data_IF_012707619752
#
_entry.id   IF_012707619752
#
_cell.length_a   1.000
_cell.length_b   1.000
_cell.length_c   1.000
_cell.angle_alpha   90.00
_cell.angle_beta   90.00
_cell.angle_gamma   90.00
#
_symmetry.space_group_name_H-M   'P 1'
#
loop_
_entity.id
_entity.type
_entity.pdbx_description
1 polymer ?
#
# COMPACT_ATOMS: atom_id res chain seq x y z
N UNK A 1 7.40 32.47 28.29
CA UNK A 1 8.50 32.90 27.41
C UNK A 1 8.48 33.10 25.82
N UNK A 2 8.13 34.06 25.27
CA UNK A 2 8.21 33.77 23.25
C UNK A 2 9.57 33.14 22.97
N UNK A 3 9.59 32.34 22.44
CA UNK A 3 10.72 31.89 21.40
C UNK A 3 11.05 32.73 20.41
N UNK A 4 11.59 33.18 20.60
CA UNK A 4 12.55 34.41 19.02
C UNK A 4 13.36 33.41 18.18
N UNK A 5 12.58 32.27 17.65
CA UNK A 5 13.47 31.75 16.70
C UNK A 5 14.13 33.41 15.81
N UNK A 6 15.61 32.81 15.64
CA UNK A 6 16.13 33.70 14.94
C UNK A 6 16.04 33.52 13.33
N UNK A 7 15.63 34.14 12.34
CA UNK A 7 15.63 34.06 10.82
C UNK A 7 17.04 33.43 10.50
N UNK A 8 17.06 32.45 9.79
CA UNK A 8 18.18 32.28 9.30
C UNK A 8 19.32 33.26 8.34
N UNK A 9 20.34 33.10 8.67
CA UNK A 9 21.67 34.30 8.00
C UNK A 9 21.62 33.77 6.55
N UNK A 10 20.95 34.97 5.46
CA UNK A 10 20.67 34.24 4.30
C UNK A 10 22.11 33.90 3.57
N UNK A 11 23.09 34.17 4.05
CA UNK A 11 24.48 33.70 3.61
C UNK A 11 25.02 32.72 4.08
N UNK A 12 24.53 32.00 5.15
CA UNK A 12 25.07 30.60 5.27
C UNK A 12 24.00 29.54 5.38
N UNK A 13 22.52 29.92 4.72
CA UNK A 13 21.93 29.00 4.15
C UNK A 13 21.49 28.88 2.68
N UNK A 14 22.23 27.31 2.25
CA UNK A 14 22.24 27.37 0.83
C UNK A 14 20.48 27.49 0.83
N UNK A 15 19.91 28.55 -0.75
CA UNK A 15 19.20 28.38 -1.16
C UNK A 15 17.90 29.67 -0.69
N UNK A 16 18.55 30.56 0.59
CA UNK A 16 17.88 31.96 0.87
C UNK A 16 18.76 32.94 -0.03
N UNK A 17 18.27 33.37 -1.11
CA UNK A 17 19.18 34.60 -1.69
C UNK A 17 19.07 35.76 -0.59
N UNK A 18 19.77 36.00 -0.33
CA UNK A 18 19.87 37.56 0.23
C UNK A 18 18.67 38.04 0.00
N UNK A 19 18.10 38.62 1.28
CA UNK A 19 16.91 39.55 1.15
C UNK A 19 16.86 41.10 0.37
N UNK A 20 16.69 40.78 -0.59
CA UNK A 20 16.08 41.56 -1.49
C UNK A 20 15.54 41.29 -3.13
N UNK A 21 14.55 40.61 -2.88
CA UNK A 21 13.59 40.10 -3.76
C UNK A 21 13.67 39.77 -5.02
N UNK A 22 14.70 39.19 -5.03
CA UNK A 22 15.71 38.69 -7.01
C UNK A 22 15.39 37.17 -7.26
N UNK A 23 14.81 36.15 -6.81
CA UNK A 23 14.96 35.04 -6.76
C UNK A 23 14.17 33.91 -6.18
N UNK A 24 12.65 34.49 -6.12
CA UNK A 24 12.27 32.56 -5.56
C UNK A 24 12.00 31.95 -6.69
N UNK A 25 12.88 30.78 -6.73
CA UNK A 25 12.65 29.25 -7.63
C UNK A 25 11.82 29.84 -8.71
N UNK A 26 11.63 29.71 -9.68
CA UNK A 26 10.40 30.18 -10.76
C UNK A 26 9.24 29.06 -10.44
N UNK A 27 8.33 29.51 -10.53
CA UNK A 27 7.18 28.20 -10.14
C UNK A 27 7.42 27.19 -11.60
N UNK A 28 7.35 26.08 -11.27
CA UNK A 28 8.26 24.99 -12.41
C UNK A 28 9.40 24.78 -12.30
N UNK A 29 10.34 25.31 -11.80
CA UNK A 29 11.93 24.64 -11.28
C UNK A 29 11.73 23.92 -9.96
N UNK A 30 10.66 23.68 -9.22
CA UNK A 30 10.40 22.61 -8.13
C UNK A 30 10.57 20.86 -9.44
N UNK A 31 11.24 19.92 -9.58
CA UNK A 31 11.13 18.91 -10.13
C UNK A 31 9.33 18.47 -10.24
N UNK A 32 8.95 18.11 -11.34
CA UNK A 32 7.69 17.76 -11.10
C UNK A 32 7.34 16.92 -10.27
N UNK A 33 6.39 17.55 -9.25
CA UNK A 33 5.95 17.31 -8.40
C UNK A 33 5.82 15.28 -8.17
N UNK A 34 7.19 14.96 -7.50
CA UNK A 34 6.14 13.33 -6.98
C UNK A 34 6.13 12.65 -7.68
N UNK A 35 6.49 11.96 -9.25
CA UNK A 35 6.52 11.00 -9.43
C UNK A 35 7.15 9.97 -8.88
N UNK A 36 7.46 9.85 -7.76
CA UNK A 36 7.13 8.28 -6.67
C UNK A 36 6.36 7.49 -6.28
N UNK A 37 5.07 8.00 -6.68
CA UNK A 37 4.32 7.39 -7.58
C UNK A 37 3.33 6.86 -8.59
N UNK A 38 3.78 5.54 -8.67
CA UNK A 38 3.33 4.95 -10.18
C UNK A 38 1.68 5.05 -10.22
N UNK A 39 1.79 5.52 -11.69
CA UNK A 39 -0.32 5.58 -11.89
C UNK A 39 -1.29 4.91 -11.56
N UNK A 40 -1.21 4.29 -10.32
CA UNK A 40 -2.09 2.78 -10.00
C UNK A 40 -1.59 1.61 -9.42
N UNK A 41 -1.53 1.09 -8.93
CA UNK A 41 -1.15 -0.04 -8.72
C UNK A 41 -1.88 -0.63 -10.31
N UNK A 42 -0.84 -2.23 -10.54
CA UNK A 42 -1.74 -2.94 -11.71
C UNK A 42 -2.89 -3.47 -11.14
N UNK A 43 -3.86 -3.28 -11.75
CA UNK A 43 -5.25 -4.28 -11.36
C UNK A 43 -4.83 -5.45 -10.79
N UNK A 44 -5.07 -5.46 -9.32
CA UNK A 44 -4.46 -6.55 -8.06
C UNK A 44 -5.79 -7.95 -8.90
N UNK A 45 -6.16 -8.00 -9.65
CA UNK A 45 -7.24 -8.94 -10.31
C UNK A 45 -6.96 -9.47 -11.22
N UNK A 46 -5.60 -8.77 -11.89
CA UNK A 46 -5.27 -9.32 -13.68
C UNK A 46 -4.50 -10.72 -13.28
N UNK A 47 -3.56 -11.01 -12.06
CA UNK A 47 -3.03 -12.26 -11.75
C UNK A 47 -4.28 -13.27 -11.16
N UNK A 48 -5.72 -12.59 -10.60
CA UNK A 48 -6.00 -13.53 -9.83
C UNK A 48 -6.56 -14.90 -10.51
N UNK A 49 -6.66 -15.98 -10.81
CA UNK A 49 -6.94 -17.04 -11.40
C UNK A 49 -8.71 -17.02 -11.03
N UNK A 50 -9.38 -16.98 -12.14
CA UNK A 50 -10.45 -17.14 -12.13
C UNK A 50 -11.46 -18.60 -11.87
N UNK A 51 -11.86 -18.87 -10.65
CA UNK A 51 -12.45 -20.16 -10.30
C UNK A 51 -11.66 -21.04 -9.13
N UNK A 52 -10.67 -20.30 -8.71
CA UNK A 52 -10.14 -21.31 -7.45
C UNK A 52 -10.91 -20.79 -6.08
N UNK A 53 -11.17 -19.83 -6.20
CA UNK A 53 -12.17 -19.10 -5.24
C UNK A 53 -12.86 -19.95 -4.34
N UNK A 54 -14.15 -20.69 -4.46
CA UNK A 54 -14.61 -21.81 -4.00
C UNK A 54 -14.23 -23.06 -4.27
N UNK A 55 -13.03 -23.41 -4.92
CA UNK A 55 -12.84 -24.80 -5.04
C UNK A 55 -12.52 -25.72 -3.59
N UNK A 56 -10.92 -25.09 -2.86
CA UNK A 56 -10.67 -25.46 -2.03
C UNK A 56 -11.65 -25.71 -0.62
N UNK A 57 -13.10 -24.71 -0.69
CA UNK A 57 -14.10 -25.00 0.46
C UNK A 57 -14.76 -26.23 0.04
N UNK A 58 -15.13 -26.14 -1.37
CA UNK A 58 -15.89 -27.06 -1.50
C UNK A 58 -15.43 -28.96 -1.55
N UNK A 59 -13.63 -28.87 -2.05
CA UNK A 59 -12.89 -30.02 -1.34
C UNK A 59 -12.88 -30.22 -0.07
N UNK A 60 -12.78 -29.25 1.21
CA UNK A 60 -12.88 -29.76 2.43
C UNK A 60 -14.71 -30.10 2.52
N UNK A 61 -15.56 -29.16 1.99
CA UNK A 61 -17.10 -30.08 2.67
C UNK A 61 -17.03 -31.23 2.31
N UNK A 62 -16.60 -31.58 1.41
CA UNK A 62 -16.64 -33.39 0.45
C UNK A 62 -16.27 -33.88 1.26
N UNK A 63 -14.75 -33.51 2.06
CA UNK A 63 -13.91 -34.56 2.61
C UNK A 63 -14.26 -35.01 4.41
N UNK A 64 -14.75 -33.52 4.56
CA UNK A 64 -15.91 -33.79 6.14
C UNK A 64 -17.00 -34.76 5.57
N UNK A 65 -17.45 -34.26 5.04
CA UNK A 65 -18.53 -35.62 4.52
C UNK A 65 -18.79 -36.96 4.46
N UNK A 66 -17.13 -37.28 3.87
CA UNK A 66 -16.95 -38.19 3.97
C UNK A 66 -16.08 -39.04 5.47
N UNK A 67 -15.92 -38.42 5.81
CA UNK A 67 -14.88 -38.38 7.07
C UNK A 67 -16.34 -38.59 8.28
N UNK A 68 -17.79 -38.05 8.05
CA UNK A 68 -18.59 -38.14 9.28
C UNK A 68 -19.32 -39.48 8.56
N UNK A 69 -19.45 -39.98 7.10
CA UNK A 69 -19.84 -40.75 6.86
C UNK A 69 -19.07 -42.11 6.87
N UNK A 70 -18.08 -42.24 7.16
CA UNK A 70 -16.88 -43.38 7.98
C UNK A 70 -17.67 -43.39 9.20
N UNK A 71 -17.45 -42.53 10.17
CA UNK A 71 -17.71 -42.56 11.61
C UNK A 71 -19.27 -43.47 11.65
N UNK A 72 -19.78 -42.85 11.24
CA UNK A 72 -21.62 -42.75 11.23
C UNK A 72 -21.53 -44.18 10.89
N UNK A 73 -21.21 -45.24 9.48
CA UNK A 73 -20.99 -46.34 9.38
C UNK A 73 -20.42 -47.31 10.18
N UNK A 74 -19.16 -46.91 10.97
CA UNK A 74 -17.97 -47.51 11.65
C UNK A 74 -19.04 -47.82 13.48
N UNK A 75 -20.15 -46.74 13.45
CA UNK A 75 -20.86 -46.56 14.71
C UNK A 75 -21.75 -47.60 14.75
N UNK A 76 -22.00 -47.75 13.33
CA UNK A 76 -23.38 -48.55 13.26
C UNK A 76 -23.06 -49.92 13.29
N UNK A 77 -21.90 -50.39 12.49
CA UNK A 77 -21.21 -51.02 12.21
C UNK A 77 -20.44 -52.51 13.25
N UNK A 78 -20.04 -51.61 14.45
CA UNK A 78 -19.44 -52.06 15.76
C UNK A 78 -20.01 -51.88 17.24
#
# INVERSE_FOLDING_TARGET
MSESHPDPDPRRTPGLEGGDGGSSVPPGETPPGESSTPAGAPDQNANTPSGWGPAPMIALLVLVVLIAAFFLAYAVAL
#
